data_IF_632803233516
#
_entry.id   IF_632803233516
#
_cell.length_a   1.000
_cell.length_b   1.000
_cell.length_c   1.000
_cell.angle_alpha   90.00
_cell.angle_beta   90.00
_cell.angle_gamma   90.00
#
_symmetry.space_group_name_H-M   'P 1'
#
loop_
_entity.id
_entity.type
_entity.pdbx_description
1 polymer ?
#
# COMPACT_ATOMS: atom_id res chain seq x y z
N UNK A 1 9.36 11.23 10.07
CA UNK A 1 8.42 10.87 9.33
C UNK A 1 7.61 10.32 9.93
N UNK A 2 5.72 10.94 9.73
CA UNK A 2 4.77 10.03 10.41
C UNK A 2 4.18 8.91 9.12
N UNK A 3 3.42 8.20 9.72
CA UNK A 3 2.76 6.78 8.91
C UNK A 3 2.53 7.16 8.07
N UNK A 4 1.35 8.57 8.16
CA UNK A 4 0.81 9.17 7.00
C UNK A 4 1.32 9.75 5.81
N UNK A 5 2.30 10.32 6.24
CA UNK A 5 3.39 11.11 5.19
C UNK A 5 4.02 9.72 4.31
N UNK A 6 4.39 8.68 5.15
CA UNK A 6 5.00 7.63 4.49
C UNK A 6 3.62 6.80 3.25
N UNK A 7 2.12 6.63 4.04
CA UNK A 7 1.58 6.19 2.54
C UNK A 7 1.07 7.42 1.75
N UNK A 8 0.60 8.45 1.99
CA UNK A 8 0.76 9.23 1.14
C UNK A 8 2.00 9.51 0.22
N UNK A 9 2.98 9.45 0.79
CA UNK A 9 4.25 9.35 -0.10
C UNK A 9 4.00 7.94 -1.54
N UNK A 10 4.00 7.06 -0.62
CA UNK A 10 4.09 5.67 -1.73
C UNK A 10 2.66 5.35 -2.89
N UNK A 11 1.69 6.25 -2.06
CA UNK A 11 0.56 6.65 -3.21
C UNK A 11 0.75 7.06 -4.21
N UNK A 12 1.39 8.05 -4.12
CA UNK A 12 1.56 9.42 -5.04
C UNK A 12 2.89 8.68 -6.08
N UNK A 13 3.77 7.78 -5.62
CA UNK A 13 4.37 7.29 -6.29
C UNK A 13 4.10 5.91 -7.22
N UNK A 14 2.97 5.29 -6.82
CA UNK A 14 2.11 4.25 -7.22
C UNK A 14 1.42 5.11 -8.40
N UNK A 15 0.67 5.68 -8.07
CA UNK A 15 -0.04 6.58 -9.20
C UNK A 15 0.28 7.37 -10.66
N UNK A 16 1.66 7.86 -10.24
CA UNK A 16 2.76 8.41 -11.02
C UNK A 16 3.40 7.36 -11.94
N UNK A 17 3.33 5.97 -11.65
CA UNK A 17 3.87 4.84 -12.11
C UNK A 17 5.32 4.64 -11.62
N UNK A 18 5.96 5.24 -10.99
CA UNK A 18 7.28 5.80 -10.56
C UNK A 18 7.91 4.49 -9.89
N UNK A 19 6.49 3.44 -8.86
CA UNK A 19 6.81 2.44 -8.14
C UNK A 19 5.19 1.47 -9.17
N UNK A 20 6.13 0.30 -9.20
CA UNK A 20 5.23 -0.84 -10.12
C UNK A 20 4.86 -2.01 -9.06
N UNK A 21 5.87 -2.31 -8.15
CA UNK A 21 6.30 -2.85 -6.80
C UNK A 21 6.66 -2.91 -5.73
N UNK A 22 6.14 -3.15 -4.90
CA UNK A 22 6.84 -2.64 -3.72
C UNK A 22 6.58 -3.95 -2.43
N UNK A 23 7.90 -4.19 -1.86
CA UNK A 23 7.89 -5.69 -1.36
C UNK A 23 7.63 -5.17 0.11
N UNK A 24 7.29 -5.57 1.41
CA UNK A 24 7.15 -4.84 2.75
C UNK A 24 8.10 -6.33 3.53
N UNK A 25 9.33 -5.54 3.92
CA UNK A 25 9.60 -6.77 4.80
C UNK A 25 9.62 -6.49 6.25
N UNK A 26 9.93 -7.28 7.33
CA UNK A 26 9.77 -6.89 8.90
C UNK A 26 9.70 -8.84 9.63
N UNK A 27 9.50 -8.26 10.78
CA UNK A 27 9.96 -9.22 11.53
C UNK A 27 8.29 -10.19 12.07
N UNK A 28 8.23 -11.24 12.30
CA UNK A 28 7.02 -11.51 12.49
C UNK A 28 5.67 -11.03 13.46
N UNK A 29 4.42 -10.86 13.05
CA UNK A 29 3.76 -10.04 13.82
C UNK A 29 4.16 -8.69 13.77
N UNK A 30 5.05 -7.88 13.08
CA UNK A 30 5.06 -6.92 12.97
C UNK A 30 4.65 -5.38 12.24
N UNK A 31 3.35 -6.11 11.92
CA UNK A 31 2.34 -5.55 11.31
C UNK A 31 2.43 -5.04 9.61
N UNK A 32 3.28 -5.76 9.06
CA UNK A 32 3.40 -5.81 7.67
C UNK A 32 1.88 -6.19 6.55
N UNK A 33 1.17 -7.29 7.12
CA UNK A 33 -0.33 -7.18 6.44
C UNK A 33 -1.03 -6.06 6.79
N UNK A 34 -1.02 -5.47 7.74
CA UNK A 34 -1.84 -4.68 8.45
C UNK A 34 -1.41 -3.27 7.51
N UNK A 35 -0.79 -3.02 7.39
CA UNK A 35 0.23 -1.98 6.55
C UNK A 35 -0.33 -1.93 5.40
N UNK A 36 0.34 -3.42 4.73
CA UNK A 36 -0.52 -3.32 3.25
C UNK A 36 -1.76 -3.39 3.10
N UNK A 37 -2.36 -3.73 3.55
CA UNK A 37 -3.90 -3.27 4.00
C UNK A 37 -4.25 -1.75 3.92
N UNK A 38 -3.57 -1.01 4.48
CA UNK A 38 -3.63 0.51 4.55
C UNK A 38 -3.27 1.22 3.75
N UNK A 39 -2.33 0.35 2.72
CA UNK A 39 -1.58 1.55 1.44
C UNK A 39 -3.37 1.09 0.72
N UNK A 40 -3.35 -0.04 0.66
CA UNK A 40 -4.41 -0.91 -0.54
C UNK A 40 -5.38 0.30 -0.29
N UNK A 41 -5.85 0.39 0.80
CA UNK A 41 -7.09 1.29 1.28
C UNK A 41 -7.11 2.90 0.66
N UNK A 42 -5.72 3.38 0.91
CA UNK A 42 -5.33 4.54 0.34
C UNK A 42 -5.14 5.23 -1.05
N UNK A 43 -4.77 3.79 -2.03
CA UNK A 43 -5.09 3.99 -3.32
C UNK A 43 -6.51 3.84 -3.63
N UNK A 44 -6.39 5.35 -5.08
CA UNK A 44 -8.13 5.50 -5.25
C UNK A 44 -8.73 3.89 -6.09
N UNK A 45 -9.56 4.27 -5.74
CA UNK A 45 -10.74 2.75 -6.29
C UNK A 45 -10.35 2.44 -7.85
N UNK A 46 -10.06 3.59 -8.61
CA UNK A 46 -10.17 3.72 -9.65
C UNK A 46 -8.66 2.83 -10.22
N UNK A 47 -7.93 3.38 -9.49
CA UNK A 47 -6.27 2.82 -9.57
C UNK A 47 -6.06 1.09 -9.24
N UNK A 48 -7.26 0.84 -8.50
CA UNK A 48 -7.25 -0.80 -8.03
C UNK A 48 -8.06 -1.19 -8.56
N UNK A 49 -7.80 -2.88 -8.96
CA UNK A 49 -8.95 -3.79 -9.69
C UNK A 49 -10.28 -3.60 -8.78
N UNK A 50 -11.17 -3.39 -9.60
CA UNK A 50 -12.67 -3.54 -8.25
C UNK A 50 -12.87 -4.64 -7.93
N UNK A 51 -12.55 -5.83 -8.80
CA UNK A 51 -12.29 -7.38 -8.45
C UNK A 51 -11.82 -7.80 -7.82
N UNK A 52 -10.53 -7.59 -6.97
CA UNK A 52 -9.57 -7.93 -6.08
C UNK A 52 -9.57 -7.12 -4.66
N UNK A 53 -10.48 -8.85 -4.31
CA UNK A 53 -10.47 -9.16 -2.33
C UNK A 53 -8.63 -9.50 -2.28
N UNK A 54 -8.29 -8.48 -1.23
CA UNK A 54 -7.16 -8.82 -0.50
C UNK A 54 -7.10 -10.10 -0.03
N UNK A 55 -6.71 -11.42 0.04
CA UNK A 55 -7.05 -12.70 0.83
C UNK A 55 -5.53 -13.05 1.45
N UNK A 56 -5.46 -11.68 2.26
CA UNK A 56 -4.34 -11.83 3.50
C UNK A 56 -4.73 -12.58 4.60
#
# INVERSE_FOLDING_TARGET
MKKKDLVDQLVSEIETGKVRTLGIYGHGASGKSTFAQELYQALDSTTVNPNYSPQI
#
